data_IF_472330067094
#
_entry.id   IF_472330067094
#
_cell.length_a   1.000
_cell.length_b   1.000
_cell.length_c   1.000
_cell.angle_alpha   90.00
_cell.angle_beta   90.00
_cell.angle_gamma   90.00
#
_symmetry.space_group_name_H-M   'P 1'
#
loop_
_entity.id
_entity.type
_entity.pdbx_description
1 polymer ?
#
# COMPACT_ATOMS: atom_id res chain seq x y z
N UNK A 1 16.07 -19.86 5.87
CA UNK A 1 15.77 -18.62 6.13
C UNK A 1 14.07 -18.36 6.98
N UNK A 2 13.57 -18.39 7.94
CA UNK A 2 12.87 -18.20 8.42
C UNK A 2 12.18 -17.20 8.33
N UNK A 3 10.43 -16.81 8.73
CA UNK A 3 10.41 -15.82 8.45
C UNK A 3 10.71 -14.66 9.80
N UNK A 4 11.20 -15.08 10.54
CA UNK A 4 11.51 -14.29 11.36
C UNK A 4 13.38 -13.62 11.08
N UNK A 5 13.93 -14.42 10.82
CA UNK A 5 15.15 -14.34 10.81
C UNK A 5 15.42 -13.22 9.14
N UNK A 6 14.33 -13.64 8.18
CA UNK A 6 14.08 -12.40 7.00
C UNK A 6 13.76 -10.84 7.64
N UNK A 7 12.85 -11.11 8.78
CA UNK A 7 12.37 -9.80 9.13
C UNK A 7 13.35 -8.91 10.15
N UNK A 8 14.46 -9.58 10.65
CA UNK A 8 15.88 -9.22 11.07
C UNK A 8 16.38 -8.95 9.85
N UNK A 9 16.76 -9.62 9.01
CA UNK A 9 18.11 -8.82 7.50
C UNK A 9 17.57 -7.73 7.49
N UNK A 10 16.11 -7.87 6.79
CA UNK A 10 15.74 -6.74 6.09
C UNK A 10 15.44 -5.23 7.09
N UNK A 11 15.45 -5.57 8.64
CA UNK A 11 15.76 -4.55 9.42
C UNK A 11 17.47 -4.00 9.56
N UNK A 12 18.14 -4.50 9.47
CA UNK A 12 19.45 -4.43 9.47
C UNK A 12 19.95 -4.41 8.36
N UNK A 13 19.64 -4.68 7.23
CA UNK A 13 20.23 -4.67 5.46
C UNK A 13 18.62 -3.59 4.95
N UNK A 14 18.14 -2.13 5.15
CA UNK A 14 17.62 -1.62 4.65
C UNK A 14 17.58 -1.25 3.16
N UNK A 15 16.55 -1.43 1.96
CA UNK A 15 16.92 -1.07 1.08
C UNK A 15 17.62 0.61 0.82
N UNK A 16 18.85 0.58 0.29
CA UNK A 16 18.55 1.86 -0.39
C UNK A 16 17.88 2.38 -1.18
N UNK A 17 17.44 3.38 -1.63
CA UNK A 17 16.44 3.82 -2.45
C UNK A 17 17.53 5.45 -2.69
N UNK A 18 18.36 5.71 -3.06
CA UNK A 18 19.05 7.10 -4.42
C UNK A 18 18.17 7.85 -4.38
N UNK A 19 16.96 7.62 -5.02
CA UNK A 19 16.28 8.30 -5.72
C UNK A 19 14.99 8.95 -5.16
N UNK A 20 14.96 8.90 -3.71
CA UNK A 20 13.97 9.06 -3.03
C UNK A 20 13.11 9.96 -3.29
N UNK A 21 11.96 10.42 -3.66
CA UNK A 21 11.47 11.55 -3.79
C UNK A 21 10.37 12.46 -2.84
N UNK A 22 11.00 13.09 -2.13
CA UNK A 22 10.20 13.97 -1.16
C UNK A 22 8.46 13.71 -1.50
N UNK A 23 7.47 13.11 -0.77
CA UNK A 23 6.23 13.31 -0.82
C UNK A 23 5.25 14.09 0.03
N UNK A 24 5.15 15.25 -0.65
CA UNK A 24 4.54 15.93 0.52
C UNK A 24 2.95 15.78 0.43
N UNK A 25 1.98 16.43 1.10
CA UNK A 25 0.91 16.01 1.94
C UNK A 25 0.43 16.67 0.34
N UNK A 26 -0.51 15.46 -0.07
CA UNK A 26 -2.16 15.78 -1.11
C UNK A 26 -2.93 16.46 -0.85
N UNK A 27 -3.35 17.17 -1.21
CA UNK A 27 -4.94 18.12 -1.02
C UNK A 27 -6.10 17.11 -1.39
N UNK A 28 -7.35 17.20 -0.72
CA UNK A 28 -8.16 16.25 -1.33
C UNK A 28 -8.36 16.54 -2.90
N UNK A 29 -8.87 15.42 -3.67
CA UNK A 29 -8.94 15.19 -4.53
C UNK A 29 -7.95 15.64 -5.73
N UNK A 30 -6.59 15.95 -5.40
CA UNK A 30 -5.26 16.49 -6.07
C UNK A 30 -5.03 15.40 -6.70
N UNK A 31 -4.67 16.02 -8.31
CA UNK A 31 -4.40 15.06 -9.19
C UNK A 31 -2.90 14.47 -8.69
N UNK A 32 -2.57 12.79 -8.84
CA UNK A 32 -1.62 12.68 -9.16
C UNK A 32 -0.57 12.14 -9.88
N UNK A 33 0.62 13.14 -10.42
CA UNK A 33 1.66 12.61 -10.82
C UNK A 33 2.24 12.01 -10.98
N UNK A 34 2.64 11.11 -11.62
CA UNK A 34 3.44 9.81 -11.88
C UNK A 34 4.82 10.84 -12.38
N UNK A 35 5.90 10.60 -11.56
CA UNK A 35 7.32 11.32 -12.15
C UNK A 35 8.11 10.76 -13.51
N UNK A 36 7.63 9.22 -13.59
CA UNK A 36 8.20 8.85 -14.19
C UNK A 36 9.19 7.19 -13.96
N UNK A 37 9.27 6.14 -14.53
CA UNK A 37 10.20 4.92 -14.17
C UNK A 37 11.69 4.96 -14.90
N UNK A 38 11.35 6.08 -15.84
CA UNK A 38 12.59 5.73 -17.16
C UNK A 38 13.22 6.89 -16.33
N UNK A 39 14.97 7.22 -17.17
CA UNK A 39 15.60 8.34 -16.89
C UNK A 39 16.34 8.64 -16.01
N UNK A 40 16.09 8.14 -15.21
CA UNK A 40 15.93 8.19 -13.40
C UNK A 40 17.35 7.85 -12.92
N UNK A 41 18.45 7.11 -13.55
CA UNK A 41 19.48 6.71 -13.89
C UNK A 41 20.92 8.26 -13.33
N UNK A 42 20.66 8.86 -14.49
CA UNK A 42 21.07 10.20 -14.22
C UNK A 42 20.31 10.77 -13.14
N UNK A 43 21.21 11.58 -12.32
CA UNK A 43 20.95 12.47 -11.10
C UNK A 43 20.55 14.03 -11.27
N UNK A 44 19.65 14.37 -12.57
CA UNK A 44 19.27 15.92 -13.06
C UNK A 44 18.39 16.32 -11.38
N UNK A 45 18.85 17.38 -11.18
CA UNK A 45 17.63 18.58 -10.54
C UNK A 45 16.53 18.38 -10.55
N UNK A 46 15.80 18.56 -11.87
CA UNK A 46 14.71 18.27 -12.61
C UNK A 46 14.02 17.42 -11.40
N UNK A 47 14.54 16.35 -11.40
CA UNK A 47 13.76 14.93 -10.86
C UNK A 47 13.85 14.60 -9.69
N UNK A 48 14.39 15.90 -8.68
CA UNK A 48 14.73 15.84 -7.58
C UNK A 48 13.26 17.05 -6.96
N UNK A 49 12.60 17.55 -7.86
CA UNK A 49 11.67 18.52 -7.51
C UNK A 49 10.17 17.76 -7.07
N UNK A 50 9.55 18.38 -6.55
CA UNK A 50 8.64 17.93 -5.77
C UNK A 50 7.20 18.42 -6.40
N UNK A 51 7.00 17.19 -7.04
CA UNK A 51 5.64 16.67 -8.28
C UNK A 51 4.83 16.31 -7.24
N UNK A 52 4.69 16.64 -5.72
CA UNK A 52 3.64 16.74 -4.94
C UNK A 52 2.22 17.86 -4.88
N UNK A 53 2.96 18.64 -5.64
CA UNK A 53 2.14 20.16 -5.46
C UNK A 53 0.61 20.68 -6.25
N UNK A 54 0.54 21.16 -5.30
CA UNK A 54 -1.14 21.33 -5.93
C UNK A 54 -0.86 22.14 -7.64
N UNK A 55 -1.84 21.67 -8.65
CA UNK A 55 -1.84 22.10 -10.06
C UNK A 55 -2.85 22.53 -10.21
N UNK A 56 -2.74 24.00 -11.17
CA UNK A 56 -4.17 24.46 -11.33
C UNK A 56 -5.03 24.68 -10.79
N UNK A 57 -6.01 23.94 -10.76
CA UNK A 57 -7.36 23.31 -10.62
C UNK A 57 -7.42 22.88 -8.61
N UNK A 58 -6.40 22.31 -8.85
CA UNK A 58 -6.16 21.85 -7.15
C UNK A 58 -5.47 23.19 -6.20
N UNK A 59 -5.48 23.73 -5.94
CA UNK A 59 -4.95 25.25 -5.57
C UNK A 59 -6.33 25.42 -4.74
N UNK A 60 -7.50 25.33 -5.22
CA UNK A 60 -8.88 25.54 -4.27
C UNK A 60 -8.64 24.19 -3.71
N UNK A 61 -9.92 24.45 -2.37
CA UNK A 61 -9.83 23.30 -1.61
C UNK A 61 -10.98 22.80 -1.70
N UNK A 62 -11.33 21.25 -2.25
CA UNK A 62 -12.33 20.64 -2.57
C UNK A 62 -13.18 20.33 -1.37
N UNK A 63 -12.80 19.98 -0.12
CA UNK A 63 -12.92 19.86 1.03
C UNK A 63 -14.91 20.50 0.98
N UNK A 64 -14.52 21.64 1.13
CA UNK A 64 -15.72 23.01 1.69
C UNK A 64 -17.13 22.81 0.24
N UNK A 65 -17.03 21.91 -0.63
CA UNK A 65 -17.69 21.28 -1.70
C UNK A 65 -19.06 20.34 -0.97
N UNK A 66 -20.25 20.61 -1.45
CA UNK A 66 -21.30 19.67 -1.17
C UNK A 66 -20.77 18.30 -1.50
N UNK A 67 -21.38 17.19 -0.56
CA UNK A 67 -20.69 15.87 -0.77
C UNK A 67 -21.09 15.37 -1.90
N UNK A 68 -21.93 15.58 -3.19
CA UNK A 68 -22.10 15.28 -4.40
C UNK A 68 -20.94 15.53 -5.13
N UNK A 69 -20.79 16.92 -5.20
CA UNK A 69 -19.47 17.58 -6.29
C UNK A 69 -18.18 17.03 -5.18
N UNK A 70 -17.87 16.57 -4.23
CA UNK A 70 -17.13 15.86 -4.06
C UNK A 70 -16.21 14.47 -4.53
N UNK A 71 -16.29 14.90 -6.04
CA UNK A 71 -15.85 13.45 -6.78
C UNK A 71 -14.82 14.44 -7.96
N UNK A 72 -13.78 13.33 -8.43
CA UNK A 72 -12.89 13.72 -9.69
C UNK A 72 -14.08 14.15 -11.12
N UNK A 73 -13.66 15.56 -11.64
CA UNK A 73 -14.37 15.47 -13.12
C UNK A 73 -16.11 15.60 -12.67
N UNK A 74 -16.68 17.22 -11.65
CA UNK A 74 -17.96 16.51 -11.72
C UNK A 74 -18.39 17.26 -13.12
N UNK A 75 -19.41 16.81 -13.56
CA UNK A 75 -20.32 16.91 -14.48
C UNK A 75 -19.78 16.38 -15.86
N UNK A 76 -18.87 16.32 -16.14
CA UNK A 76 -18.59 15.08 -16.95
C UNK A 76 -18.85 14.16 -17.45
N UNK A 77 -18.98 13.46 -18.89
CA UNK A 77 -19.57 11.82 -19.29
C UNK A 77 -18.07 11.23 -18.75
N UNK A 78 -18.47 10.12 -17.84
CA UNK A 78 -17.91 9.23 -17.56
C UNK A 78 -17.19 9.30 -16.25
N UNK A 79 -17.49 10.56 -15.54
CA UNK A 79 -17.28 10.98 -14.54
C UNK A 79 -17.13 9.35 -13.06
N UNK A 80 -15.79 9.54 -12.51
CA UNK A 80 -16.04 8.71 -11.76
C UNK A 80 -16.45 8.46 -10.25
N UNK A 81 -17.20 7.59 -10.08
CA UNK A 81 -18.34 7.61 -8.58
C UNK A 81 -17.53 7.98 -7.20
N UNK A 82 -16.13 7.43 -6.79
CA UNK A 82 -15.61 7.39 -6.19
C UNK A 82 -13.93 8.44 -6.07
N UNK A 83 -14.24 8.34 -4.51
CA UNK A 83 -12.97 9.60 -4.27
C UNK A 83 -12.00 8.98 -3.99
N UNK A 84 -11.35 8.70 -3.14
CA UNK A 84 -9.86 7.67 -2.07
C UNK A 84 -10.48 6.57 -2.41
N UNK A 85 -9.45 5.95 -1.62
CA UNK A 85 -9.20 4.56 -1.20
C UNK A 85 -9.94 4.21 -0.05
N UNK A 86 -8.95 5.26 0.70
CA UNK A 86 -9.73 5.34 2.24
C UNK A 86 -11.32 5.47 2.91
N UNK A 87 -11.99 6.63 1.69
CA UNK A 87 -13.44 6.33 1.74
C UNK A 87 -14.18 5.37 1.11
N UNK A 88 -13.09 4.15 0.58
CA UNK A 88 -14.06 2.70 -0.01
C UNK A 88 -13.46 1.77 1.10
N UNK A 89 -12.38 1.87 1.78
CA UNK A 89 -12.05 1.01 2.37
C UNK A 89 -13.42 0.45 3.40
N UNK A 90 -13.50 -1.49 3.47
CA UNK A 90 -14.10 -1.65 3.82
C UNK A 90 -13.96 -2.54 5.31
N UNK A 91 -12.50 -2.44 5.24
CA UNK A 91 -11.73 -2.84 6.70
C UNK A 91 -12.33 -2.35 7.71
N UNK A 92 -12.79 -3.05 8.74
CA UNK A 92 -13.16 -2.82 10.27
C UNK A 92 -12.04 -3.61 10.86
N UNK A 93 -11.22 -1.95 11.19
CA UNK A 93 -10.70 -2.45 12.33
C UNK A 93 -10.62 -2.88 13.50
N UNK A 94 -12.32 -2.52 14.19
CA UNK A 94 -12.79 -2.98 15.31
C UNK A 94 -12.83 -4.19 15.57
N UNK A 95 -12.92 -5.18 14.49
CA UNK A 95 -13.63 -6.21 14.08
C UNK A 95 -12.74 -7.27 14.88
N UNK A 96 -13.67 -8.05 15.70
CA UNK A 96 -12.71 -9.41 16.90
C UNK A 96 -11.87 -9.83 16.24
N UNK A 97 -11.68 -10.33 14.92
CA UNK A 97 -10.72 -11.12 14.18
C UNK A 97 -9.49 -9.97 13.65
N UNK A 98 -9.31 -9.06 13.93
CA UNK A 98 -8.48 -7.80 13.43
C UNK A 98 -7.37 -7.55 14.72
N UNK A 99 -7.98 -7.71 16.01
CA UNK A 99 -7.12 -7.65 16.84
C UNK A 99 -5.86 -9.14 17.12
N UNK A 100 -4.87 -8.33 17.54
CA UNK A 100 -4.08 -9.19 17.98
C UNK A 100 -3.64 -9.96 19.65
N UNK A 101 -4.60 -10.43 19.52
CA UNK A 101 -4.76 -11.12 21.06
C UNK A 101 -4.89 -12.84 20.62
N UNK A 102 -3.83 -12.92 22.11
CA UNK A 102 -3.61 -14.66 21.75
C UNK A 102 -4.59 -15.70 21.68
N UNK A 103 -5.60 -15.36 21.42
CA UNK A 103 -7.18 -16.19 21.35
C UNK A 103 -7.12 -16.32 19.88
N UNK A 104 -6.95 -14.55 19.46
CA UNK A 104 -6.94 -14.60 17.87
C UNK A 104 -6.29 -15.48 17.31
N UNK A 105 -4.59 -15.26 17.52
CA UNK A 105 -3.54 -16.12 17.26
C UNK A 105 -3.90 -17.99 17.18
N UNK A 106 -4.38 -18.43 17.87
CA UNK A 106 -4.85 -19.18 18.16
C UNK A 106 -5.71 -19.88 16.98
N UNK A 107 -7.15 -19.29 17.16
CA UNK A 107 -8.01 -19.35 16.05
C UNK A 107 -6.85 -19.60 14.90
N UNK A 108 -6.09 -18.59 14.59
CA UNK A 108 -5.66 -17.81 13.00
C UNK A 108 -4.93 -19.45 12.62
N UNK A 109 -3.96 -19.89 13.97
CA UNK A 109 -2.94 -21.03 13.42
C UNK A 109 -4.10 -22.12 13.27
N UNK A 110 -5.42 -22.56 14.24
CA UNK A 110 -6.04 -23.59 13.92
C UNK A 110 -6.85 -23.83 13.03
N UNK A 111 -7.61 -22.74 13.18
CA UNK A 111 -8.99 -22.90 12.42
C UNK A 111 -9.57 -22.45 11.16
N UNK A 112 -8.14 -21.05 11.19
CA UNK A 112 -8.28 -20.35 9.25
C UNK A 112 -7.67 -21.25 8.66
N UNK A 113 -7.75 -21.21 6.88
CA UNK A 113 -7.55 -22.31 6.03
C UNK A 113 -6.88 -21.58 5.18
N UNK A 114 -5.65 -22.46 4.78
CA UNK A 114 -4.30 -21.56 4.44
C UNK A 114 -3.17 -21.26 5.10
N UNK A 115 -3.59 -21.02 6.48
CA UNK A 115 -2.39 -20.16 7.22
C UNK A 115 -1.57 -21.33 7.86
N UNK A 116 -1.64 -23.15 8.03
CA UNK A 116 -1.28 -23.40 8.39
C UNK A 116 0.35 -23.71 7.70
N UNK A 117 1.34 -23.59 8.54
CA UNK A 117 2.65 -23.83 7.88
C UNK A 117 3.07 -25.36 7.90
N UNK A 118 2.37 -25.82 6.29
CA UNK A 118 2.32 -26.86 5.90
C UNK A 118 3.51 -27.15 4.80
N UNK A 119 4.97 -26.43 5.64
CA UNK A 119 5.98 -27.01 4.85
C UNK A 119 6.60 -27.92 5.12
N UNK A 120 6.31 -28.93 4.47
CA UNK A 120 7.31 -30.47 4.99
C UNK A 120 8.51 -29.90 3.77
N UNK A 121 9.97 -29.87 4.55
CA UNK A 121 11.11 -29.86 3.67
C UNK A 121 11.58 -31.29 2.84
N UNK A 122 11.48 -31.35 1.56
CA UNK A 122 11.80 -32.34 0.60
C UNK A 122 12.98 -33.42 1.32
N UNK A 123 12.35 -34.90 2.23
CA UNK A 123 13.45 -35.25 2.47
C UNK A 123 14.37 -36.05 1.36
N UNK A 124 15.76 -36.13 1.49
CA UNK A 124 16.96 -36.09 0.45
C UNK A 124 16.48 -37.75 0.67
N UNK A 125 15.68 -38.66 1.20
CA UNK A 125 15.42 -40.02 0.90
C UNK A 125 14.31 -39.98 0.28
N UNK A 126 14.02 -41.10 -0.36
CA UNK A 126 12.79 -41.30 -1.54
C UNK A 126 12.18 -42.26 -0.44
N UNK A 127 10.91 -41.62 0.18
CA UNK A 127 9.66 -42.95 0.90
C UNK A 127 9.78 -43.90 0.17
N UNK A 128 10.14 -44.77 0.70
CA UNK A 128 9.59 -46.56 -0.07
C UNK A 128 8.37 -46.40 0.67
N UNK A 129 7.41 -46.65 -1.04
CA UNK A 129 6.25 -47.20 -0.38
C UNK A 129 6.32 -48.64 -0.36
N UNK A 130 5.33 -48.82 1.12
CA UNK A 130 4.96 -49.97 1.32
C UNK A 130 3.43 -51.14 0.45
#
# INVERSE_FOLDING_TARGET
>A
MTEEERRLELRLNPKQVTNKAVKGKYKFLQKYYHRGAFYLDKEDEVFKRDFAQATLEDHFDKTILPKVMQVKNFGRSGRTKYTHLVDQDTTQFDSPWANDTSQNLKFHSTQAGGIKPVFQKPSLKKRKLQ
#
